data_IF_762149750560
#
_entry.id   IF_762149750560
#
_cell.length_a   1.000
_cell.length_b   1.000
_cell.length_c   1.000
_cell.angle_alpha   90.00
_cell.angle_beta   90.00
_cell.angle_gamma   90.00
#
_symmetry.space_group_name_H-M   'P 1'
#
loop_
_entity.id
_entity.type
_entity.pdbx_description
1 polymer ?
#
# COMPACT_ATOMS: atom_id res chain seq x y z
N UNK A 1 13.52 -65.72 22.53
CA UNK A 1 12.49 -64.80 22.48
C UNK A 1 11.86 -64.04 23.56
N UNK A 2 12.81 -62.72 23.09
CA UNK A 2 12.04 -61.77 23.91
C UNK A 2 11.92 -60.57 22.80
N UNK A 3 10.41 -60.18 22.80
CA UNK A 3 9.47 -59.33 22.05
C UNK A 3 10.44 -57.94 22.38
N UNK A 4 10.88 -57.17 21.62
CA UNK A 4 11.18 -55.54 22.15
C UNK A 4 9.97 -55.07 21.07
N UNK A 5 9.38 -54.41 21.74
CA UNK A 5 8.24 -53.45 21.41
C UNK A 5 8.85 -51.97 21.99
N UNK A 6 9.34 -51.22 20.33
CA UNK A 6 9.55 -50.04 20.62
C UNK A 6 8.08 -49.20 20.23
N UNK A 7 8.30 -48.39 21.35
CA UNK A 7 6.98 -47.22 21.44
C UNK A 7 7.20 -45.91 20.70
N UNK A 8 6.40 -45.60 20.04
CA UNK A 8 6.48 -44.80 19.15
C UNK A 8 6.15 -43.35 19.70
N UNK A 9 7.02 -42.45 20.17
CA UNK A 9 6.44 -41.11 21.16
C UNK A 9 6.14 -40.52 19.62
N UNK A 10 4.50 -40.20 19.90
CA UNK A 10 4.31 -38.84 19.15
C UNK A 10 4.53 -37.47 19.47
N UNK A 11 5.15 -36.95 19.05
CA UNK A 11 5.86 -35.57 19.30
C UNK A 11 4.79 -34.74 18.41
N UNK A 12 3.94 -34.56 19.01
CA UNK A 12 2.93 -33.15 18.92
C UNK A 12 3.17 -32.19 19.41
N UNK A 13 4.45 -31.39 18.43
CA UNK A 13 4.48 -29.90 18.85
C UNK A 13 3.21 -29.23 19.08
N UNK A 14 3.18 -27.98 20.01
CA UNK A 14 1.91 -27.40 20.30
C UNK A 14 1.73 -26.51 19.00
N UNK A 15 1.02 -26.82 18.06
CA UNK A 15 0.78 -25.86 17.52
C UNK A 15 -0.09 -24.52 18.11
N UNK A 16 1.29 -23.53 17.52
CA UNK A 16 0.96 -22.40 18.19
C UNK A 16 0.06 -21.66 17.44
N UNK A 17 -1.25 -21.28 17.85
CA UNK A 17 -2.18 -20.61 17.03
C UNK A 17 -1.82 -18.98 16.68
N UNK A 18 -1.89 -19.17 15.66
CA UNK A 18 -0.61 -17.61 14.73
C UNK A 18 -2.12 -16.61 14.72
N UNK A 19 -1.68 -16.03 15.74
CA UNK A 19 -2.10 -14.30 15.91
C UNK A 19 -2.55 -13.91 14.97
N UNK A 20 -3.54 -13.71 14.13
CA UNK A 20 -4.17 -12.71 13.16
C UNK A 20 -3.52 -11.31 12.94
N UNK A 21 -3.18 -11.05 12.38
CA UNK A 21 -2.88 -10.02 11.92
C UNK A 21 -3.94 -8.98 11.93
N UNK A 22 -3.65 -7.42 12.76
CA UNK A 22 -4.78 -6.48 13.01
C UNK A 22 -4.46 -5.38 11.95
N UNK A 23 -4.80 -4.35 11.92
CA UNK A 23 -4.39 -3.12 11.52
C UNK A 23 -3.16 -1.97 12.30
N UNK A 24 -2.44 -1.89 12.25
CA UNK A 24 -1.20 -0.93 12.42
C UNK A 24 -1.02 0.11 11.82
N UNK A 25 -1.58 1.66 13.42
CA UNK A 25 -1.52 2.63 12.11
C UNK A 25 -0.89 3.34 13.71
N UNK A 26 0.27 4.29 12.48
CA UNK A 26 1.33 5.49 13.50
C UNK A 26 0.62 6.48 12.73
N UNK A 27 0.94 8.07 13.62
CA UNK A 27 0.50 9.01 13.05
C UNK A 27 1.87 10.10 13.50
N UNK A 28 2.26 10.71 12.71
CA UNK A 28 3.32 11.80 13.65
C UNK A 28 2.92 13.10 12.88
N UNK A 29 3.41 14.15 13.10
CA UNK A 29 3.01 15.67 12.17
C UNK A 29 4.12 16.35 12.52
N UNK A 30 4.77 16.91 11.38
CA UNK A 30 5.56 17.62 10.13
C UNK A 30 5.54 19.06 9.69
N UNK A 31 6.73 19.54 9.13
CA UNK A 31 6.13 20.73 8.61
C UNK A 31 7.21 20.68 7.28
N UNK A 32 6.90 21.20 6.26
CA UNK A 32 8.01 21.65 5.29
C UNK A 32 7.66 22.58 4.75
N UNK A 33 8.75 23.20 3.95
CA UNK A 33 8.94 24.74 2.80
C UNK A 33 8.92 24.06 1.68
N UNK A 34 7.74 24.29 1.18
CA UNK A 34 7.80 24.59 -0.53
C UNK A 34 7.00 25.10 -1.09
N UNK A 35 8.26 25.85 -2.33
CA UNK A 35 8.33 27.17 -2.93
C UNK A 35 7.93 28.48 -1.85
N UNK A 36 8.68 28.82 -0.84
CA UNK A 36 8.29 29.33 0.47
C UNK A 36 7.36 29.39 1.31
N UNK A 37 6.51 28.46 0.95
CA UNK A 37 5.57 28.53 2.15
C UNK A 37 5.50 27.10 2.88
N UNK A 38 5.71 27.90 4.49
CA UNK A 38 5.43 25.92 5.25
C UNK A 38 4.71 25.71 5.23
N UNK A 39 4.32 24.75 4.98
CA UNK A 39 3.58 23.06 4.46
C UNK A 39 3.13 22.17 6.19
N UNK A 40 2.35 22.76 7.15
CA UNK A 40 1.91 21.51 7.92
C UNK A 40 1.78 20.19 7.69
N UNK A 41 1.98 19.16 7.84
CA UNK A 41 1.29 17.66 7.50
C UNK A 41 1.53 16.56 8.38
N UNK A 42 0.50 15.98 8.43
CA UNK A 42 0.54 14.79 9.05
C UNK A 42 1.22 13.49 8.01
N UNK A 43 1.65 12.61 8.41
CA UNK A 43 2.42 11.62 8.25
C UNK A 43 1.53 10.18 8.87
N UNK A 44 0.50 9.56 7.88
CA UNK A 44 0.23 8.13 8.86
C UNK A 44 0.74 7.02 8.06
N UNK A 45 1.42 6.10 8.92
CA UNK A 45 1.86 4.90 8.03
C UNK A 45 1.48 3.94 9.13
N UNK A 46 1.98 2.45 8.65
CA UNK A 46 1.01 1.20 8.90
C UNK A 46 0.97 0.35 8.15
N UNK A 47 0.22 -0.88 8.29
CA UNK A 47 -0.27 -1.80 8.38
C UNK A 47 -1.93 -1.36 7.50
N UNK A 48 -3.02 -1.90 7.01
CA UNK A 48 -4.21 -2.36 6.58
C UNK A 48 -4.12 -3.74 6.42
N UNK A 49 -5.25 -4.94 6.83
CA UNK A 49 -5.07 -5.62 6.69
C UNK A 49 -6.14 -6.09 5.76
N UNK A 50 -5.96 -6.52 4.61
CA UNK A 50 -7.00 -6.88 3.85
C UNK A 50 -7.63 -8.38 4.04
N UNK A 51 -9.08 -8.63 4.13
CA UNK A 51 -10.00 -9.33 4.18
C UNK A 51 -10.60 -9.87 3.16
N UNK A 52 -11.05 -11.13 2.96
CA UNK A 52 -11.76 -11.78 1.64
C UNK A 52 -13.37 -11.43 2.18
N UNK A 53 -14.12 -10.85 1.03
CA UNK A 53 -15.28 -10.57 1.25
C UNK A 53 -15.73 -11.98 1.30
N UNK A 54 -16.34 -12.79 2.08
CA UNK A 54 -17.15 -14.00 1.34
C UNK A 54 -18.80 -13.59 0.88
N UNK A 55 -18.53 -13.52 -0.22
CA UNK A 55 -20.10 -14.22 -1.16
C UNK A 55 -20.97 -15.40 -0.67
N UNK A 56 -21.09 -15.10 0.55
CA UNK A 56 -22.46 -16.24 1.02
C UNK A 56 -23.45 -15.64 1.25
N UNK A 57 -24.09 -16.45 -0.21
CA UNK A 57 -25.91 -16.54 -0.41
C UNK A 57 -26.29 -17.12 0.82
N UNK A 58 -26.89 -15.94 2.03
CA UNK A 58 -27.40 -16.25 2.88
C UNK A 58 -28.26 -17.20 3.38
N UNK A 59 -28.04 -18.46 3.87
CA UNK A 59 -29.12 -19.71 4.25
C UNK A 59 -29.28 -18.47 6.14
N UNK A 60 -30.47 -18.22 6.36
CA UNK A 60 -30.77 -17.80 7.36
C UNK A 60 -30.62 -17.93 8.90
N UNK A 61 -29.51 -19.08 8.97
CA UNK A 61 -28.91 -19.95 9.95
C UNK A 61 -27.66 -20.19 10.48
N UNK A 62 -26.64 -19.38 9.36
CA UNK A 62 -24.73 -19.52 9.77
C UNK A 62 -24.80 -18.05 10.36
N UNK A 63 -23.94 -18.69 11.43
CA UNK A 63 -23.13 -17.40 12.21
C UNK A 63 -22.51 -16.64 11.59
N UNK A 64 -22.28 -15.07 11.22
CA UNK A 64 -21.75 -14.45 10.84
C UNK A 64 -20.13 -15.17 10.37
N UNK A 65 -19.31 -16.09 9.74
CA UNK A 65 -18.34 -16.12 9.32
C UNK A 65 -16.91 -15.20 9.62
N UNK A 66 -16.22 -14.87 10.97
CA UNK A 66 -15.15 -14.05 10.59
C UNK A 66 -14.46 -13.46 9.24
N UNK A 67 -14.82 -12.10 8.75
CA UNK A 67 -13.78 -12.13 7.23
C UNK A 67 -12.73 -12.50 7.62
N UNK A 68 -11.84 -13.28 6.61
CA UNK A 68 -10.90 -14.33 6.61
C UNK A 68 -9.87 -13.23 6.30
N UNK A 69 -8.51 -12.71 6.91
CA UNK A 69 -7.45 -12.20 6.73
C UNK A 69 -6.74 -12.59 5.47
N UNK A 70 -6.18 -11.98 3.96
CA UNK A 70 -5.51 -12.80 3.42
C UNK A 70 -3.95 -11.74 3.29
N UNK A 71 -3.67 -10.39 3.16
CA UNK A 71 -2.65 -10.09 3.67
C UNK A 71 -2.47 -8.62 3.95
N UNK A 72 -1.68 -8.41 4.74
CA UNK A 72 -1.34 -6.90 5.19
C UNK A 72 -0.70 -6.18 4.29
N UNK A 73 -1.34 -5.15 4.16
CA UNK A 73 -0.62 -3.55 3.09
C UNK A 73 -0.10 -2.80 3.97
N UNK A 74 1.46 -2.55 3.94
CA UNK A 74 2.31 -1.36 4.18
C UNK A 74 1.61 -0.09 3.25
N UNK A 75 1.68 0.95 3.76
CA UNK A 75 1.83 2.12 3.59
C UNK A 75 2.19 3.55 4.27
N UNK A 76 2.75 4.20 2.95
CA UNK A 76 3.11 5.82 4.02
C UNK A 76 2.52 6.75 3.49
N UNK A 77 1.39 7.20 3.91
CA UNK A 77 0.47 8.52 3.38
C UNK A 77 0.81 10.01 4.04
N UNK A 78 0.83 10.91 3.39
CA UNK A 78 0.92 12.40 3.32
C UNK A 78 -0.07 13.26 3.55
N UNK A 79 -0.63 13.91 4.77
CA UNK A 79 -2.07 15.04 4.23
C UNK A 79 -1.69 15.91 5.34
N UNK A 80 -1.65 16.69 4.09
CA UNK A 80 -1.94 18.34 4.30
C UNK A 80 -2.73 18.40 5.59
N UNK A 81 -2.13 19.40 6.39
CA UNK A 81 -3.30 19.97 7.68
C UNK A 81 -4.05 21.60 7.81
N UNK A 82 -3.35 21.95 6.79
CA UNK A 82 -3.73 23.88 6.99
C UNK A 82 -5.06 23.61 5.14
N UNK A 83 -5.86 22.72 5.71
CA UNK A 83 -6.82 22.70 4.48
C UNK A 83 -7.82 22.73 4.81
N UNK A 84 -8.73 23.75 4.40
CA UNK A 84 -10.70 23.74 4.92
C UNK A 84 -11.18 22.95 4.56
N UNK A 85 -11.17 22.36 3.19
CA UNK A 85 -12.16 21.14 3.19
C UNK A 85 -11.29 19.75 2.33
N UNK A 86 -11.09 19.02 2.94
CA UNK A 86 -10.55 17.41 2.40
C UNK A 86 -10.94 17.21 1.12
N UNK A 87 -12.43 17.40 1.16
CA UNK A 87 -13.49 16.59 0.07
C UNK A 87 -12.79 17.20 -1.12
N UNK A 88 -11.92 18.13 -1.80
CA UNK A 88 -11.81 19.16 -2.85
C UNK A 88 -10.48 19.13 -2.43
N UNK A 89 -9.57 18.17 -1.67
CA UNK A 89 -8.20 18.18 -2.45
C UNK A 89 -8.08 16.57 -3.03
N UNK A 90 -6.97 17.42 -3.87
CA UNK A 90 -6.85 15.78 -4.35
C UNK A 90 -5.68 14.76 -3.69
N UNK A 91 -6.16 13.68 -3.85
CA UNK A 91 -5.59 12.03 -3.00
C UNK A 91 -4.69 11.72 -4.54
N UNK A 92 -3.85 11.33 -4.22
CA UNK A 92 -2.52 10.52 -5.65
C UNK A 92 -2.32 9.52 -4.30
N UNK A 93 -2.09 8.38 -5.33
CA UNK A 93 -1.89 7.13 -4.51
C UNK A 93 -0.90 6.62 -5.67
N UNK A 94 -0.04 6.07 -5.12
CA UNK A 94 1.74 5.97 -5.75
C UNK A 94 2.52 4.75 -5.32
N UNK A 95 2.43 4.05 -6.61
CA UNK A 95 3.50 2.53 -6.21
C UNK A 95 4.22 2.34 -7.63
N UNK A 96 6.06 1.94 -7.19
CA UNK A 96 6.53 1.62 -8.15
C UNK A 96 6.32 0.54 -8.85
N UNK A 97 6.78 -0.51 -9.95
CA UNK A 97 6.75 -1.78 -10.87
C UNK A 97 7.62 -2.40 -10.17
N UNK A 98 8.20 -3.03 -11.38
CA UNK A 98 9.01 -4.40 -10.77
C UNK A 98 8.99 -5.56 -12.21
N UNK A 99 7.35 -6.51 -11.46
CA UNK A 99 7.15 -6.28 -9.98
C UNK A 99 8.07 -6.57 -9.16
N UNK A 100 7.76 -6.36 -7.87
CA UNK A 100 7.91 -6.95 -6.78
C UNK A 100 9.14 -5.64 -6.35
N UNK A 101 8.91 -4.39 -6.92
CA UNK A 101 9.09 -3.27 -6.22
C UNK A 101 8.88 -2.61 -4.82
N UNK A 102 9.15 -1.95 -3.80
CA UNK A 102 8.30 -1.46 -2.72
C UNK A 102 8.29 0.22 -3.12
N UNK A 103 7.94 1.06 -3.08
CA UNK A 103 7.02 2.50 -2.84
C UNK A 103 8.31 3.44 -3.00
N UNK A 104 9.35 2.68 -2.76
CA UNK A 104 10.55 3.64 -1.98
C UNK A 104 11.10 4.81 -3.04
N UNK A 105 11.37 4.15 -4.05
CA UNK A 105 11.76 5.14 -5.12
C UNK A 105 10.88 6.35 -5.58
N UNK A 106 9.88 5.98 -5.71
CA UNK A 106 9.12 6.81 -6.06
C UNK A 106 8.38 7.89 -4.72
N UNK A 107 8.27 7.39 -3.51
CA UNK A 107 8.39 8.05 -1.78
C UNK A 107 9.67 8.74 -2.07
N UNK A 108 10.92 8.17 -1.76
CA UNK A 108 11.67 9.34 -1.09
C UNK A 108 12.75 9.57 -1.88
N UNK A 109 12.51 9.08 -3.52
CA UNK A 109 13.21 9.66 -4.76
C UNK A 109 12.68 10.94 -5.36
N UNK A 110 11.38 11.03 -5.30
CA UNK A 110 10.91 11.87 -6.27
C UNK A 110 9.61 12.82 -5.67
N UNK A 111 8.72 12.18 -5.16
CA UNK A 111 7.37 12.57 -5.17
C UNK A 111 7.25 13.15 -3.34
N UNK A 112 7.42 12.18 -2.54
CA UNK A 112 7.60 12.46 -1.20
C UNK A 112 7.89 13.54 -0.19
N UNK A 113 7.56 14.18 0.65
CA UNK A 113 8.13 15.61 1.14
C UNK A 113 9.66 15.34 2.19
N UNK A 114 9.87 14.30 2.00
CA UNK A 114 11.60 13.98 2.22
C UNK A 114 12.26 13.28 1.27
N UNK A 115 12.72 13.88 0.51
CA UNK A 115 14.15 13.09 -0.32
C UNK A 115 15.49 12.34 -0.07
N UNK A 116 15.83 10.91 -0.52
CA UNK A 116 17.51 10.89 -0.12
C UNK A 116 18.19 12.48 -0.95
N UNK A 117 19.21 12.45 -0.59
CA UNK A 117 19.91 13.60 -0.60
C UNK A 117 21.48 12.79 -1.74
N UNK A 118 21.19 12.88 -2.91
CA UNK A 118 21.62 12.86 -4.22
C UNK A 118 22.52 14.16 -5.15
N UNK A 119 23.97 13.46 -5.28
CA UNK A 119 24.50 14.66 -6.13
C UNK A 119 23.64 14.47 -7.68
N UNK A 120 23.95 15.29 -8.85
CA UNK A 120 24.36 15.44 -9.62
C UNK A 120 23.65 14.17 -10.71
N UNK A 121 22.53 13.91 -11.27
CA UNK A 121 21.76 13.11 -12.07
C UNK A 121 21.91 11.57 -11.47
N UNK A 122 21.35 11.44 -10.35
CA UNK A 122 22.05 10.43 -9.13
C UNK A 122 22.93 9.85 -8.38
N UNK A 123 23.97 10.71 -8.67
CA UNK A 123 25.53 9.82 -7.94
C UNK A 123 25.34 9.85 -6.32
N UNK A 124 26.13 8.81 -5.95
CA UNK A 124 25.67 8.69 -4.65
C UNK A 124 27.18 10.11 -4.05
N UNK A 125 26.52 10.77 -3.49
CA UNK A 125 27.45 11.32 -2.11
C UNK A 125 27.94 10.38 -0.93
N UNK A 126 29.06 10.76 -0.58
CA UNK A 126 29.96 10.75 0.47
C UNK A 126 29.02 10.97 1.82
N UNK A 127 29.45 9.89 3.08
CA UNK A 127 28.80 9.66 3.97
C UNK A 127 29.05 11.05 4.86
N UNK A 128 28.18 11.15 5.85
CA UNK A 128 27.00 9.97 5.80
C UNK A 128 25.12 10.69 4.89
N UNK A 129 25.16 9.78 5.04
CA UNK A 129 23.95 9.43 4.18
C UNK A 129 22.44 10.10 4.55
N UNK A 130 21.50 11.27 4.14
CA UNK A 130 20.71 11.67 4.69
C UNK A 130 19.43 11.71 3.88
N UNK A 131 18.12 12.18 4.52
CA UNK A 131 17.05 12.56 3.87
C UNK A 131 16.99 14.14 3.99
N UNK A 132 16.60 15.24 3.05
CA UNK A 132 16.15 16.31 3.08
C UNK A 132 15.13 16.65 2.40
N UNK A 133 14.42 18.00 2.78
CA UNK A 133 13.24 18.65 2.45
C UNK A 133 13.33 18.44 0.71
N UNK A 134 11.92 18.32 0.09
CA UNK A 134 11.66 18.03 -1.28
C UNK A 134 11.09 19.29 -1.71
N UNK A 135 11.66 20.08 -2.14
CA UNK A 135 10.80 21.22 -2.55
C UNK A 135 10.53 20.97 -4.13
N UNK A 136 10.50 19.65 -4.68
CA UNK A 136 9.22 19.73 -5.99
C UNK A 136 7.96 18.55 -5.25
N UNK A 137 8.49 18.24 -3.99
CA UNK A 137 7.28 17.70 -3.31
C UNK A 137 5.30 17.67 -3.88
N UNK A 138 4.86 16.89 -4.55
CA UNK A 138 3.36 17.14 -4.50
C UNK A 138 2.77 16.84 -3.63
N UNK A 139 3.42 17.23 -2.49
CA UNK A 139 2.34 17.42 -0.90
C UNK A 139 2.08 18.77 -1.45
N UNK A 140 2.49 20.10 -1.86
CA UNK A 140 1.85 21.07 -2.04
C UNK A 140 0.23 21.26 -2.73
N UNK A 141 0.10 19.98 -3.59
CA UNK A 141 -1.25 20.67 -4.56
C UNK A 141 -1.97 18.94 -4.13
N UNK A 142 -1.25 18.05 -3.66
CA UNK A 142 -2.36 16.46 -3.58
C UNK A 142 -2.04 15.84 -2.11
N UNK A 143 -2.48 15.08 -1.43
CA UNK A 143 -2.14 14.23 -0.40
C UNK A 143 -1.54 12.83 -1.05
N UNK A 144 -0.96 12.51 -0.78
CA UNK A 144 0.13 11.34 -0.98
C UNK A 144 -0.23 10.01 -0.58
N UNK A 145 -0.21 8.67 -0.95
CA UNK A 145 -0.34 7.75 -0.30
C UNK A 145 0.31 6.55 -1.06
N UNK A 146 1.69 6.30 -0.57
CA UNK A 146 2.79 5.60 -0.99
C UNK A 146 2.17 3.87 -0.66
N UNK A 147 1.72 3.02 -1.17
CA UNK A 147 1.46 1.20 -1.41
C UNK A 147 2.45 0.95 -1.48
N UNK A 148 3.44 0.16 -0.77
CA UNK A 148 3.57 -1.66 -1.02
C UNK A 148 2.78 -2.63 -1.18
N UNK A 149 3.33 -3.03 -2.79
CA UNK A 149 2.10 -3.87 -3.04
C UNK A 149 2.45 -5.13 -2.19
N UNK A 150 1.64 -6.30 -2.26
CA UNK A 150 1.90 -7.81 -1.08
C UNK A 150 3.24 -8.13 -1.89
N UNK A 151 4.04 -8.63 -0.87
CA UNK A 151 5.09 -9.20 -1.03
C UNK A 151 6.27 -8.13 -1.11
N UNK A 152 5.73 -6.90 -1.07
CA UNK A 152 7.07 -5.82 -1.60
C UNK A 152 7.12 -5.30 -0.03
N UNK A 153 8.37 -4.28 0.64
CA UNK A 153 8.77 -3.65 1.22
C UNK A 153 8.07 -4.00 2.54
N UNK A 154 7.00 -3.84 3.46
CA UNK A 154 7.10 -4.03 4.59
C UNK A 154 5.18 -5.19 4.32
N UNK A 155 4.56 -5.43 3.31
CA UNK A 155 3.26 -5.85 3.21
C UNK A 155 3.40 -7.12 2.70
N UNK A 156 2.99 -8.63 3.28
CA UNK A 156 2.89 -9.76 3.44
C UNK A 156 1.96 -10.18 3.49
N UNK A 157 1.31 -11.37 2.74
CA UNK A 157 0.33 -12.33 2.86
C UNK A 157 0.21 -13.06 4.41
N UNK A 158 -0.69 -13.04 5.05
CA UNK A 158 -1.09 -13.57 6.04
C UNK A 158 -0.38 -15.14 6.26
N UNK A 159 -0.28 -15.48 7.71
CA UNK A 159 0.23 -17.01 7.80
C UNK A 159 -0.72 -17.83 6.97
N UNK A 160 -0.89 -18.74 6.48
CA UNK A 160 -1.79 -19.45 5.93
C UNK A 160 -2.09 -19.45 4.50
N UNK A 161 -1.70 -18.28 4.50
CA UNK A 161 -1.78 -17.93 2.54
C UNK A 161 -0.98 -17.60 1.74
N UNK A 162 -0.98 -18.02 0.41
CA UNK A 162 0.34 -18.21 -0.45
C UNK A 162 0.52 -16.85 -1.09
N UNK A 163 2.02 -16.39 -0.68
CA UNK A 163 2.37 -15.34 -1.03
C UNK A 163 2.33 -15.44 -2.83
N UNK A 164 2.81 -16.53 -3.24
CA UNK A 164 2.20 -16.89 -4.98
C UNK A 164 1.23 -15.70 -5.47
N UNK A 165 0.16 -16.28 -4.63
CA UNK A 165 -1.52 -16.03 -5.30
C UNK A 165 -1.66 -14.43 -5.68
N UNK A 166 -0.53 -13.61 -4.79
CA UNK A 166 -0.88 -12.29 -5.41
C UNK A 166 0.41 -11.80 -6.01
N UNK A 167 0.94 -12.35 -7.29
CA UNK A 167 2.09 -12.44 -7.76
C UNK A 167 1.42 -12.10 -9.54
N UNK A 168 0.12 -12.86 -9.68
CA UNK A 168 -0.24 -12.91 -10.77
C UNK A 168 -0.89 -11.33 -10.91
N UNK A 169 -0.65 -10.36 -12.61
CA UNK A 169 -1.53 -9.33 -12.64
C UNK A 169 -3.18 -9.02 -11.97
N UNK A 170 -3.75 -10.09 -12.10
CA UNK A 170 -4.91 -9.92 -11.58
C UNK A 170 -5.53 -9.87 -10.09
N UNK A 171 -4.50 -11.12 -9.68
CA UNK A 171 -4.58 -10.33 -7.91
C UNK A 171 -3.57 -9.27 -7.58
N UNK A 172 -3.14 -9.04 -7.98
CA UNK A 172 -1.99 -7.67 -7.54
C UNK A 172 -3.03 -6.50 -7.99
N UNK A 173 -3.72 -6.19 -9.20
CA UNK A 173 -4.67 -5.21 -9.12
C UNK A 173 -5.64 -5.45 -8.28
N UNK A 174 -6.29 -6.79 -7.68
CA UNK A 174 -7.59 -6.44 -6.56
C UNK A 174 -7.22 -6.37 -5.37
N UNK A 175 -5.52 -6.86 -5.18
CA UNK A 175 -5.13 -6.47 -3.95
C UNK A 175 -4.75 -5.05 -3.66
N UNK A 176 -4.29 -4.25 -4.31
CA UNK A 176 -3.73 -3.02 -4.35
C UNK A 176 -5.49 -2.28 -4.59
N UNK A 177 -6.25 -2.61 -5.08
CA UNK A 177 -7.44 -1.69 -5.52
C UNK A 177 -8.77 -1.52 -4.23
N UNK A 178 -8.76 -3.03 -3.52
CA UNK A 178 -9.08 -3.25 -2.60
C UNK A 178 -8.31 -2.35 -1.02
N UNK A 179 -7.20 -2.09 -1.04
CA UNK A 179 -6.50 -1.48 -0.46
C UNK A 179 -6.76 0.13 -0.62
N UNK A 180 -7.05 0.46 -1.31
CA UNK A 180 -7.27 2.08 -2.16
C UNK A 180 -8.56 2.10 -1.66
N UNK A 181 -9.30 1.43 -1.89
CA UNK A 181 -11.05 1.30 -1.56
C UNK A 181 -11.07 1.48 0.15
N UNK A 182 -10.48 0.58 0.80
CA UNK A 182 -10.56 0.28 1.96
C UNK A 182 -9.31 1.90 2.92
N UNK A 183 -8.78 2.75 2.45
CA UNK A 183 -8.35 3.51 2.61
C UNK A 183 -9.29 4.91 2.47
N UNK A 184 -9.84 4.94 1.09
CA UNK A 184 -10.47 5.87 0.97
C UNK A 184 -11.54 6.12 2.00
N UNK A 185 -12.75 4.83 2.47
CA UNK A 185 -13.12 4.68 2.94
C UNK A 185 -13.23 4.78 4.55
N UNK A 186 -11.95 4.23 4.83
CA UNK A 186 -11.44 5.01 6.20
C UNK A 186 -11.45 6.50 6.50
N UNK A 187 -10.24 6.93 5.59
CA UNK A 187 -10.27 8.42 6.01
C UNK A 187 -11.11 9.51 5.26
N UNK A 188 -12.55 8.97 4.98
CA UNK A 188 -13.39 9.66 4.31
C UNK A 188 -13.27 10.69 3.07
N UNK A 189 -12.19 9.67 1.93
CA UNK A 189 -11.93 10.64 0.84
C UNK A 189 -12.67 10.08 -0.59
N UNK A 190 -14.12 9.61 -0.21
CA UNK A 190 -14.72 9.44 -1.40
C UNK A 190 -14.71 10.56 -2.41
N UNK A 191 -15.18 12.13 -1.90
CA UNK A 191 -15.55 12.94 -2.67
C UNK A 191 -13.80 13.87 -3.16
N UNK A 192 -13.33 13.59 -2.88
CA UNK A 192 -11.49 14.27 -3.33
C UNK A 192 -11.56 13.66 -4.76
N UNK A 193 -11.05 14.63 -5.52
CA UNK A 193 -10.18 14.38 -6.82
C UNK A 193 -9.02 12.99 -6.60
N UNK A 194 -9.44 12.00 -7.50
CA UNK A 194 -8.28 10.79 -7.10
C UNK A 194 -7.04 10.65 -8.35
N UNK A 195 -6.15 10.30 -8.14
CA UNK A 195 -5.15 10.07 -9.02
C UNK A 195 -4.14 8.91 -8.60
N UNK A 196 -3.84 8.35 -9.85
CA UNK A 196 -2.82 7.19 -9.16
C UNK A 196 -1.32 7.65 -10.41
N UNK A 197 0.00 7.33 -9.71
CA UNK A 197 1.38 7.80 -10.00
C UNK A 197 1.59 6.06 -9.99
N UNK A 198 2.14 5.40 -11.50
CA UNK A 198 2.82 4.52 -10.97
C UNK A 198 3.99 4.49 -12.39
N UNK A 199 5.48 3.78 -11.36
CA UNK A 199 6.49 3.73 -12.26
C UNK A 199 6.53 2.07 -12.98
N UNK A 200 7.32 2.09 -13.85
CA UNK A 200 8.00 1.00 -14.72
C UNK A 200 6.30 -0.31 -14.56
N UNK A 201 6.85 -1.19 -14.78
CA UNK A 201 5.40 -2.11 -14.18
C UNK A 201 4.16 -1.55 -13.42
N UNK A 202 4.30 -0.45 -12.46
CA UNK A 202 3.50 0.37 -11.61
C UNK A 202 2.51 1.00 -12.70
N UNK A 203 2.87 1.47 -14.43
CA UNK A 203 1.90 1.70 -15.31
C UNK A 203 1.07 1.24 -15.55
N UNK A 204 1.32 -0.55 -16.02
CA UNK A 204 0.80 -1.30 -16.03
C UNK A 204 -0.71 -1.41 -15.12
N UNK A 205 -0.01 -1.45 -13.92
CA UNK A 205 -0.90 -1.61 -12.88
C UNK A 205 -1.98 -0.20 -12.55
N UNK A 206 -1.53 0.63 -12.95
CA UNK A 206 -2.33 1.96 -12.72
C UNK A 206 -3.27 1.84 -13.80
N UNK A 207 -2.87 1.50 -15.18
CA UNK A 207 -4.11 1.27 -16.18
C UNK A 207 -4.75 0.05 -15.77
N UNK A 208 -4.70 -1.09 -15.28
CA UNK A 208 -5.60 -1.93 -14.89
C UNK A 208 -5.87 -1.68 -13.34
N UNK A 209 -6.06 -1.12 -12.54
CA UNK A 209 -6.80 -0.30 -11.43
C UNK A 209 -7.93 0.64 -11.78
N UNK A 210 -7.60 1.30 -13.19
CA UNK A 210 -8.94 2.34 -13.48
C UNK A 210 -9.90 1.60 -13.85
N UNK A 211 -9.84 0.18 -14.39
CA UNK A 211 -10.93 -0.32 -14.82
C UNK A 211 -11.39 -0.89 -13.62
N UNK A 212 -10.85 -1.58 -13.08
CA UNK A 212 -11.06 -2.69 -11.79
C UNK A 212 -11.65 -1.71 -10.53
N UNK A 213 -11.09 -0.27 -10.17
CA UNK A 213 -11.39 0.90 -9.17
C UNK A 213 -13.44 0.47 -9.44
N UNK A 214 -13.39 1.49 -11.12
CA UNK A 214 -14.31 1.39 -11.72
C UNK A 214 -15.54 0.63 -11.44
N UNK A 215 -15.32 -0.07 -12.23
CA UNK A 215 -15.95 -1.48 -12.05
C UNK A 215 -16.52 -2.61 -10.63
N UNK A 216 -15.38 -2.63 -10.11
CA UNK A 216 -15.98 -3.06 -8.52
C UNK A 216 -16.47 -2.65 -7.67
N UNK A 217 -16.15 -1.29 -7.50
CA UNK A 217 -16.06 -0.19 -6.79
C UNK A 217 -17.13 0.47 -6.60
N UNK A 218 -17.16 1.03 -8.02
CA UNK A 218 -17.29 2.45 -8.39
C UNK A 218 -16.54 3.89 -8.29
N UNK A 219 -15.49 3.70 -8.24
CA UNK A 219 -14.40 4.80 -8.07
C UNK A 219 -13.71 5.03 -8.87
N UNK A 220 -13.89 6.54 -9.17
CA UNK A 220 -13.48 7.03 -10.88
C UNK A 220 -12.33 7.88 -10.17
N UNK A 221 -11.15 7.41 -11.36
CA UNK A 221 -10.03 8.58 -11.18
C UNK A 221 -10.37 9.58 -12.15
N UNK A 222 -9.63 10.75 -11.85
CA UNK A 222 -9.39 11.82 -12.11
C UNK A 222 -8.08 12.09 -12.95
N UNK A 223 -7.75 10.86 -12.99
CA UNK A 223 -6.56 10.75 -13.78
C UNK A 223 -5.08 10.02 -13.21
N UNK A 224 -4.40 9.14 -14.12
CA UNK A 224 -3.24 8.35 -14.18
C UNK A 224 -1.70 9.48 -14.81
N UNK A 225 -0.75 9.21 -13.94
CA UNK A 225 0.22 9.38 -14.45
C UNK A 225 1.32 8.26 -14.43
N UNK A 226 2.24 8.11 -15.70
CA UNK A 226 3.25 7.06 -16.26
C UNK A 226 4.19 7.31 -16.22
N UNK A 227 5.04 7.26 -15.34
CA UNK A 227 6.48 7.26 -15.36
C UNK A 227 7.31 6.19 -16.04
N UNK A 228 8.07 6.23 -16.68
CA UNK A 228 8.60 4.96 -17.72
C UNK A 228 7.69 3.70 -17.94
N UNK A 229 6.84 4.50 -18.67
CA UNK A 229 5.92 3.91 -18.74
C UNK A 229 6.29 2.59 -20.08
N UNK A 230 6.12 1.09 -19.36
CA UNK A 230 5.67 0.13 -20.28
C UNK A 230 4.80 0.28 -21.24
N UNK A 231 4.79 0.42 -22.91
CA UNK A 231 3.59 0.46 -23.80
C UNK A 231 3.75 -1.49 -24.30
N UNK A 232 4.56 -1.83 -23.93
CA UNK A 232 4.57 -3.39 -25.07
C UNK A 232 5.40 -4.27 -24.29
N UNK A 233 5.04 -5.46 -24.19
CA UNK A 233 5.97 -6.52 -23.68
C UNK A 233 5.88 -7.77 -24.50
#
# INVERSE_FOLDING_TARGET
>A
MTNDQTEKKNDKTPETSAVLPKDEIVQSQHTITINGKLIPYTVTTGRIVLKEETDKKTDEAAKPEAEKPKASIFFVAYTRDDVEDRRQRPLTFSFNGGPGSSSVWLHLGVLGPRRVNMGDAGSLLPPPYRLVDNEFSLLETSDLVFIDPVSTGYSRAVPGEQPKEFHGFKKDIESVGDFIRLYTTRYQRWLSPKFLIGESYGTTRAAGLSGYLQQRHGLFLNGIMLISSILNF
#
